data_IF_270633400985
#
_entry.id   IF_270633400985
#
_cell.length_a   1.000
_cell.length_b   1.000
_cell.length_c   1.000
_cell.angle_alpha   90.00
_cell.angle_beta   90.00
_cell.angle_gamma   90.00
#
_symmetry.space_group_name_H-M   'P 1'
#
loop_
_entity.id
_entity.type
_entity.pdbx_description
1 polymer ?
#
# COMPACT_ATOMS: atom_id res chain seq x y z
N UNK A 1 35.93 45.36 -6.11
CA UNK A 1 34.41 46.01 -7.31
C UNK A 1 34.57 44.60 -8.15
N UNK A 2 35.60 44.40 -9.18
CA UNK A 2 35.23 43.69 -10.30
C UNK A 2 35.47 42.33 -9.98
N UNK A 3 36.01 41.77 -8.90
CA UNK A 3 36.48 40.61 -7.88
C UNK A 3 35.02 39.44 -7.61
N UNK A 4 34.07 40.89 -6.88
CA UNK A 4 33.24 40.57 -6.53
C UNK A 4 31.96 39.88 -7.59
N UNK A 5 31.59 41.28 -8.57
CA UNK A 5 30.82 41.03 -9.96
C UNK A 5 31.21 39.44 -10.59
N UNK A 6 32.05 38.96 -10.32
CA UNK A 6 32.41 37.83 -11.31
C UNK A 6 31.98 36.50 -10.65
N UNK A 7 32.41 36.71 -9.33
CA UNK A 7 31.66 35.46 -8.09
C UNK A 7 30.65 35.52 -7.96
N UNK A 8 29.61 36.38 -8.27
CA UNK A 8 28.09 37.17 -8.20
C UNK A 8 27.38 36.42 -9.39
N UNK A 9 28.17 36.22 -10.44
CA UNK A 9 27.86 36.00 -12.11
C UNK A 9 28.00 34.86 -12.08
N UNK A 10 29.02 33.71 -11.51
CA UNK A 10 29.55 32.54 -11.62
C UNK A 10 28.41 31.75 -10.09
N UNK A 11 27.43 32.09 -9.39
CA UNK A 11 26.86 31.87 -8.27
C UNK A 11 25.49 31.91 -9.64
N UNK A 12 25.05 33.19 -10.22
CA UNK A 12 23.78 33.03 -10.59
C UNK A 12 23.70 31.78 -11.67
N UNK A 13 24.84 31.68 -12.00
CA UNK A 13 25.09 30.69 -13.14
C UNK A 13 25.05 29.11 -13.12
N UNK A 14 25.52 29.08 -11.84
CA UNK A 14 25.46 27.67 -11.18
C UNK A 14 23.76 27.40 -10.50
N UNK A 15 23.21 28.52 -10.32
CA UNK A 15 21.68 28.64 -9.55
C UNK A 15 21.13 28.23 -10.36
N UNK A 16 21.12 28.96 -12.19
CA UNK A 16 20.04 28.70 -13.10
C UNK A 16 20.33 27.49 -13.89
N UNK A 17 21.68 26.98 -13.35
CA UNK A 17 21.99 25.26 -13.86
C UNK A 17 21.37 24.67 -13.15
N UNK A 18 21.47 24.66 -11.93
CA UNK A 18 20.43 23.56 -10.71
C UNK A 18 19.16 24.00 -10.74
N UNK A 19 18.46 24.72 -11.59
CA UNK A 19 16.75 25.06 -11.59
C UNK A 19 16.69 24.34 -12.79
N UNK A 20 17.20 24.69 -14.08
CA UNK A 20 17.28 23.68 -15.18
C UNK A 20 17.34 22.48 -14.88
N UNK A 21 17.79 21.73 -14.22
CA UNK A 21 18.40 20.74 -13.92
C UNK A 21 17.04 19.89 -13.05
N UNK A 22 16.71 20.55 -12.14
CA UNK A 22 15.48 20.34 -11.61
C UNK A 22 14.51 20.41 -11.90
N UNK A 23 14.37 20.82 -12.95
CA UNK A 23 13.17 21.33 -13.78
C UNK A 23 12.77 19.62 -14.79
N UNK A 24 14.00 19.94 -15.26
CA UNK A 24 13.97 18.92 -16.43
C UNK A 24 13.95 17.42 -15.70
N UNK A 25 14.95 16.95 -14.02
CA UNK A 25 13.96 15.89 -13.46
C UNK A 25 13.03 16.15 -13.01
N UNK A 26 12.12 17.15 -12.80
CA UNK A 26 10.36 16.65 -12.09
C UNK A 26 9.81 16.61 -13.29
N UNK A 27 10.25 17.03 -14.59
CA UNK A 27 9.52 16.88 -16.03
C UNK A 27 9.41 14.92 -16.52
N UNK A 28 10.69 14.68 -16.40
CA UNK A 28 10.99 13.16 -16.63
C UNK A 28 9.93 12.49 -15.29
N UNK A 29 10.27 12.71 -14.32
CA UNK A 29 9.34 11.61 -13.19
C UNK A 29 7.96 12.07 -13.42
N UNK A 30 7.57 13.26 -13.76
CA UNK A 30 6.17 13.17 -14.17
C UNK A 30 5.99 12.53 -15.32
N UNK A 31 6.33 12.16 -16.39
CA UNK A 31 6.30 11.30 -17.42
C UNK A 31 6.23 9.92 -17.11
N UNK A 32 7.31 9.66 -16.36
CA UNK A 32 7.57 8.04 -15.77
C UNK A 32 6.18 8.09 -15.14
N UNK A 33 5.83 8.91 -14.19
CA UNK A 33 4.25 8.70 -13.33
C UNK A 33 3.08 8.44 -14.40
N UNK A 34 2.85 8.71 -15.46
CA UNK A 34 1.75 9.04 -16.64
C UNK A 34 1.80 7.70 -17.66
N UNK A 35 3.00 6.44 -17.36
CA UNK A 35 2.86 5.74 -17.53
C UNK A 35 2.70 4.32 -16.58
N UNK A 36 1.99 4.56 -15.48
CA UNK A 36 1.67 3.17 -14.62
C UNK A 36 0.46 3.18 -15.58
N UNK A 37 0.61 1.43 -15.83
CA UNK A 37 -0.95 1.22 -15.55
C UNK A 37 -1.34 0.32 -14.60
N UNK A 38 -2.72 1.05 -14.47
CA UNK A 38 -3.55 0.19 -13.53
C UNK A 38 -4.03 -1.02 -13.51
N UNK A 39 -3.77 -2.06 -11.93
CA UNK A 39 -4.36 -3.63 -12.62
C UNK A 39 -5.21 -3.87 -11.79
N UNK A 40 -6.18 -3.93 -12.73
CA UNK A 40 -7.80 -5.29 -12.49
C UNK A 40 -8.39 -3.83 -11.92
N UNK A 41 -8.37 -2.34 -12.11
CA UNK A 41 -9.25 -1.69 -11.56
C UNK A 41 -8.85 -1.56 -9.93
N UNK A 42 -7.55 -1.75 -9.18
CA UNK A 42 -7.32 -1.95 -8.07
C UNK A 42 -6.17 -1.27 -7.69
N UNK A 43 -6.01 -0.68 -6.20
CA UNK A 43 -4.33 -0.23 -5.93
C UNK A 43 -3.50 -0.27 -6.29
N UNK A 44 -3.04 -1.06 -7.03
CA UNK A 44 -2.24 -1.83 -8.17
C UNK A 44 -1.94 -1.20 -9.26
N UNK A 45 -0.57 -1.12 -9.46
CA UNK A 45 -0.13 -0.47 -10.82
C UNK A 45 1.35 -0.93 -11.05
N UNK A 46 1.14 -1.05 -12.90
CA UNK A 46 2.62 -1.74 -13.49
C UNK A 46 3.32 -0.68 -13.91
N UNK A 47 3.90 -0.56 -13.15
CA UNK A 47 5.15 0.47 -13.95
C UNK A 47 5.53 0.55 -15.67
N UNK A 48 6.15 1.24 -16.53
CA UNK A 48 6.87 1.08 -17.65
C UNK A 48 7.84 0.02 -17.73
N UNK A 49 8.37 -0.24 -17.04
CA UNK A 49 9.59 -0.69 -16.92
C UNK A 49 9.34 -2.29 -16.26
N UNK A 50 7.92 -2.49 -15.99
CA UNK A 50 7.41 -3.65 -15.31
C UNK A 50 6.85 -4.51 -14.34
N UNK A 51 7.56 -3.26 -13.33
CA UNK A 51 8.00 -3.36 -12.00
C UNK A 51 6.17 -2.91 -11.41
N UNK A 52 5.94 -3.64 -10.19
CA UNK A 52 4.03 -3.31 -9.48
C UNK A 52 4.97 -2.48 -8.44
N UNK A 53 3.68 -2.06 -8.51
CA UNK A 53 3.90 -0.64 -7.27
C UNK A 53 1.98 -0.90 -6.42
N UNK A 54 2.28 -0.37 -5.60
CA UNK A 54 0.67 -0.08 -4.53
C UNK A 54 0.77 1.12 -4.47
N UNK A 55 -0.58 1.75 -5.39
CA UNK A 55 -1.21 3.10 -4.08
C UNK A 55 -1.67 3.07 -2.79
N UNK A 56 -0.92 3.88 -1.76
CA UNK A 56 -1.49 4.13 -0.54
C UNK A 56 -2.25 5.18 -0.69
N UNK A 57 -3.42 4.88 -0.11
CA UNK A 57 -4.12 6.12 0.02
C UNK A 57 -3.44 7.30 0.65
N UNK A 58 -4.05 8.31 0.47
CA UNK A 58 -2.94 10.06 1.58
C UNK A 58 -1.38 9.50 0.96
N UNK A 59 -0.55 9.00 0.74
CA UNK A 59 0.68 8.78 0.46
C UNK A 59 1.21 8.89 -0.66
N UNK A 60 1.02 8.15 -1.68
CA UNK A 60 1.54 7.45 -3.41
C UNK A 60 1.47 6.15 -3.32
N UNK A 61 2.00 6.28 -4.86
CA UNK A 61 2.62 4.88 -5.12
C UNK A 61 3.93 4.08 -4.72
N UNK A 62 4.43 3.17 -3.99
CA UNK A 62 5.53 2.32 -3.38
C UNK A 62 5.63 1.30 -4.03
N UNK A 63 7.03 0.92 -4.54
CA UNK A 63 7.47 -0.63 -5.36
C UNK A 63 6.91 -1.62 -4.66
N UNK A 64 6.38 -2.48 -5.05
CA UNK A 64 6.20 -3.93 -4.27
C UNK A 64 7.61 -4.49 -4.38
N UNK A 65 8.61 -4.66 -3.41
CA UNK A 65 9.82 -5.24 -3.82
C UNK A 65 9.89 -6.84 -3.71
N UNK A 66 10.62 -7.56 -4.37
CA UNK A 66 10.86 -8.93 -3.84
C UNK A 66 9.11 -9.66 -4.94
N UNK A 67 8.32 -8.77 -5.54
CA UNK A 67 7.10 -9.51 -6.13
C UNK A 67 7.77 -10.40 -7.57
N UNK A 68 7.16 -11.26 -7.78
CA UNK A 68 6.99 -11.89 -8.98
C UNK A 68 6.24 -11.48 -9.97
N UNK A 69 6.74 -10.76 -10.34
CA UNK A 69 5.65 -9.67 -11.93
C UNK A 69 5.08 -10.66 -12.95
N UNK A 70 5.68 -11.72 -12.86
CA UNK A 70 4.89 -12.27 -14.08
C UNK A 70 3.77 -13.16 -13.65
N UNK A 71 3.51 -13.69 -12.59
CA UNK A 71 2.57 -14.21 -11.78
C UNK A 71 1.55 -13.38 -11.26
N UNK A 72 2.14 -12.57 -10.72
CA UNK A 72 1.32 -11.01 -9.63
C UNK A 72 -0.33 -10.95 -10.19
N UNK A 73 -1.01 -10.95 -9.65
CA UNK A 73 -2.62 -11.07 -9.60
C UNK A 73 -3.04 -10.59 -8.70
N UNK A 74 -3.89 -9.77 -8.76
CA UNK A 74 -4.93 -8.67 -7.80
C UNK A 74 -5.88 -9.81 -7.34
N UNK A 75 -6.03 -10.24 -6.07
CA UNK A 75 -7.14 -11.14 -5.55
C UNK A 75 -8.81 -10.02 -5.28
N UNK A 76 -9.82 -10.57 -5.88
CA UNK A 76 -11.33 -9.59 -5.44
C UNK A 76 -12.36 -10.82 -5.45
N UNK A 77 -13.26 -10.22 -4.95
CA UNK A 77 -14.52 -10.63 -4.69
C UNK A 77 -15.09 -10.38 -5.94
N UNK A 78 -15.70 -11.61 -6.41
CA UNK A 78 -16.44 -11.36 -7.92
C UNK A 78 -17.74 -9.64 -7.58
N UNK A 79 -17.99 -9.46 -6.59
CA UNK A 79 -19.34 -8.73 -6.31
C UNK A 79 -18.74 -7.70 -5.12
N UNK A 80 -17.64 -7.34 -4.89
CA UNK A 80 -16.97 -6.42 -4.33
C UNK A 80 -16.41 -5.15 -4.25
N UNK A 81 -16.22 -3.94 -4.44
CA UNK A 81 -15.62 -2.82 -4.49
C UNK A 81 -14.64 -2.55 -3.82
N UNK A 82 -14.51 -3.62 -2.66
CA UNK A 82 -13.55 -2.86 -1.16
C UNK A 82 -12.54 -3.81 -1.01
N UNK A 83 -12.10 -4.47 -2.43
CA UNK A 83 -10.97 -4.99 -2.02
C UNK A 83 -9.92 -5.52 -3.03
N UNK A 84 -9.40 -3.61 -2.96
CA UNK A 84 -8.50 -3.44 -3.88
C UNK A 84 -6.80 -3.23 -3.78
N UNK A 85 -6.53 -3.63 -2.60
CA UNK A 85 -5.56 -3.80 -1.48
C UNK A 85 -4.75 -4.92 -1.54
N UNK A 86 -5.35 -6.33 -2.14
CA UNK A 86 -5.31 -7.45 -1.79
C UNK A 86 -4.55 -8.57 -3.22
N UNK A 87 -3.53 -8.65 -3.32
CA UNK A 87 -2.80 -9.32 -4.35
C UNK A 87 -2.03 -10.57 -3.97
N UNK A 88 -1.65 -11.55 -5.08
CA UNK A 88 -0.74 -12.46 -4.82
C UNK A 88 0.26 -12.64 -6.22
N UNK A 89 1.02 -13.23 -5.69
CA UNK A 89 1.92 -13.95 -6.81
C UNK A 89 2.46 -15.35 -6.34
N UNK A 90 3.07 -15.79 -7.50
CA UNK A 90 3.63 -17.85 -6.65
C UNK A 90 3.88 -17.96 -5.47
N UNK A 91 4.96 -16.72 -5.04
CA UNK A 91 5.54 -16.95 -3.82
C UNK A 91 4.41 -16.55 -2.31
N UNK A 92 3.79 -15.63 -2.54
CA UNK A 92 3.50 -14.42 -1.44
C UNK A 92 1.98 -14.31 -1.98
N UNK A 93 1.20 -13.75 -0.76
CA UNK A 93 0.25 -12.93 -0.43
C UNK A 93 0.81 -11.83 0.19
N UNK A 94 -0.13 -10.94 -0.32
CA UNK A 94 0.17 -9.01 0.21
C UNK A 94 -0.87 -8.47 0.25
N UNK A 95 -1.15 -7.89 1.18
CA UNK A 95 -2.03 -6.56 1.85
C UNK A 95 -1.13 -5.70 1.57
N UNK A 96 -1.75 -4.91 0.56
CA UNK A 96 -0.84 -3.06 -0.22
C UNK A 96 0.14 -3.96 -0.09
N UNK A 97 1.67 -3.39 1.13
CA UNK A 97 2.98 -3.77 0.78
C UNK A 97 3.40 -4.93 1.40
N UNK A 98 2.67 -5.45 2.67
CA UNK A 98 2.83 -6.26 3.42
C UNK A 98 2.21 -7.50 3.03
N UNK A 99 3.50 -8.17 3.10
CA UNK A 99 3.75 -9.94 2.88
C UNK A 99 2.54 -10.47 4.27
N UNK A 100 1.90 -11.42 3.88
CA UNK A 100 1.10 -12.08 4.85
C UNK A 100 2.04 -13.34 4.80
N UNK A 101 2.31 -14.02 5.47
CA UNK A 101 3.36 -15.23 5.97
C UNK A 101 2.36 -16.34 6.33
N UNK A 102 2.26 -17.36 5.42
CA UNK A 102 1.69 -18.65 6.00
C UNK A 102 0.92 -18.60 5.11
N UNK A 103 0.35 -17.88 4.31
CA UNK A 103 -1.14 -18.18 3.37
C UNK A 103 -0.25 -18.38 1.77
N UNK A 104 -0.61 -19.63 1.37
CA UNK A 104 -0.24 -20.08 0.52
C UNK A 104 -1.28 -19.39 -0.87
N UNK A 105 -0.58 -18.65 -1.93
CA UNK A 105 -0.82 -18.56 -2.62
C UNK A 105 -1.73 -19.12 -3.85
N UNK A 106 -1.71 -19.92 -4.27
CA UNK A 106 -2.83 -20.62 -4.73
C UNK A 106 -4.11 -20.83 -4.60
N UNK A 107 -4.59 -21.19 -3.32
CA UNK A 107 -5.59 -21.05 -2.64
C UNK A 107 -6.06 -20.16 -1.67
N UNK A 108 -5.15 -18.97 -1.87
CA UNK A 108 -5.59 -17.82 -0.98
C UNK A 108 -6.75 -16.79 -1.51
N UNK A 109 -8.30 -16.35 -0.74
CA UNK A 109 -9.41 -15.89 -1.48
C UNK A 109 -9.87 -14.72 -0.47
N UNK A 110 -10.34 -13.92 -1.05
CA UNK A 110 -11.08 -13.01 -0.33
C UNK A 110 -12.00 -13.64 -0.18
N UNK A 111 -12.41 -13.40 1.35
CA UNK A 111 -13.37 -13.88 1.99
C UNK A 111 -14.65 -12.51 2.54
N UNK A 112 -14.64 -11.54 2.23
CA UNK A 112 -15.37 -10.69 2.74
C UNK A 112 -14.75 -9.68 3.91
N UNK A 113 -15.56 -8.12 3.91
CA UNK A 113 -15.02 -7.65 5.24
C UNK A 113 -13.75 -7.16 5.70
N UNK A 114 -12.48 -7.26 4.49
CA UNK A 114 -11.42 -7.11 5.31
C UNK A 114 -10.61 -8.27 5.34
N UNK A 115 -11.29 -10.09 5.21
CA UNK A 115 -10.71 -11.41 5.67
C UNK A 115 -10.40 -11.77 4.38
N UNK A 116 -9.16 -12.48 4.84
CA UNK A 116 -8.45 -13.34 3.05
C UNK A 116 -8.42 -14.53 4.12
N UNK A 117 -8.32 -15.45 3.29
CA UNK A 117 -7.66 -16.44 3.75
C UNK A 117 -7.47 -18.03 3.01
N UNK A 118 -6.90 -18.74 3.34
CA UNK A 118 -6.59 -19.86 2.25
C UNK A 118 -7.32 -21.56 2.70
N UNK A 119 -8.11 -21.50 3.64
CA UNK A 119 -8.76 -22.16 4.27
C UNK A 119 -7.75 -23.28 5.56
N UNK A 120 -6.40 -22.28 5.47
CA UNK A 120 -5.66 -23.43 6.87
C UNK A 120 -4.89 -21.95 7.86
N UNK A 121 -5.14 -20.74 7.02
CA UNK A 121 -5.06 -19.65 7.79
C UNK A 121 -5.88 -18.34 6.96
N UNK A 122 -5.83 -17.38 8.15
CA UNK A 122 -6.94 -16.36 7.75
C UNK A 122 -6.07 -14.93 8.37
N UNK A 123 -6.32 -14.15 7.91
CA UNK A 123 -5.85 -12.51 7.88
C UNK A 123 -7.04 -11.84 7.91
N UNK A 124 -7.18 -10.97 8.83
CA UNK A 124 -7.54 -9.29 8.21
C UNK A 124 -6.68 -8.27 7.40
N UNK A 125 -6.81 -7.97 6.81
CA UNK A 125 -6.09 -6.58 5.72
C UNK A 125 -7.05 -5.52 5.85
N UNK A 126 -7.00 -4.81 6.56
CA UNK A 126 -7.83 -3.16 6.55
C UNK A 126 -8.18 -2.90 4.99
N UNK A 127 -9.43 -2.41 4.61
CA UNK A 127 -9.49 -1.94 3.75
C UNK A 127 -9.63 -0.25 3.68
N UNK A 128 -9.15 0.39 4.63
CA UNK A 128 -8.52 1.65 4.84
C UNK A 128 -6.65 2.06 5.35
N UNK A 129 -6.29 2.88 4.96
CA UNK A 129 -5.25 3.23 5.35
C UNK A 129 -5.33 3.95 6.57
N UNK A 130 -4.29 3.21 7.40
CA UNK A 130 -4.25 4.14 8.53
C UNK A 130 -2.55 4.62 8.79
N UNK A 131 -2.82 6.44 9.57
CA UNK A 131 -1.49 7.36 9.57
C UNK A 131 -0.67 6.39 10.96
N UNK A 132 0.55 6.41 10.77
CA UNK A 132 1.52 5.99 11.77
C UNK A 132 1.44 6.53 13.12
N UNK A 133 1.10 6.10 13.92
CA UNK A 133 0.90 6.68 15.37
C UNK A 133 2.32 7.32 15.77
N UNK A 134 2.51 8.77 15.49
CA UNK A 134 3.93 9.28 16.15
C UNK A 134 5.07 9.86 15.03
N UNK A 135 4.06 9.75 14.00
CA UNK A 135 4.52 10.29 12.09
C UNK A 135 4.99 11.74 12.77
N UNK A 136 6.42 11.77 12.43
CA UNK A 136 6.58 13.54 12.62
C UNK A 136 6.60 14.12 10.66
N UNK A 137 5.59 14.68 10.68
CA UNK A 137 5.35 15.57 9.04
C UNK A 137 6.72 16.45 8.90
N UNK A 138 7.48 16.69 9.76
CA UNK A 138 8.30 17.77 9.47
C UNK A 138 9.82 17.16 8.84
N UNK A 139 9.91 15.99 9.11
CA UNK A 139 11.28 14.73 9.80
C UNK A 139 10.66 14.16 7.67
N UNK A 140 9.43 13.89 7.61
CA UNK A 140 8.57 13.36 6.23
C UNK A 140 8.84 14.31 5.38
N UNK A 141 8.54 15.69 5.18
CA UNK A 141 8.89 16.70 4.34
C UNK A 141 10.28 16.74 3.96
N UNK A 142 11.21 17.09 5.02
CA UNK A 142 12.67 17.01 4.88
C UNK A 142 13.17 15.48 4.01
N UNK A 143 12.80 14.11 4.65
CA UNK A 143 13.02 12.84 3.68
C UNK A 143 12.21 12.81 2.55
N UNK A 144 11.14 13.30 2.17
CA UNK A 144 10.88 13.72 0.71
C UNK A 144 11.30 14.88 -0.04
N UNK A 145 12.05 15.94 0.68
CA UNK A 145 13.18 16.82 0.14
C UNK A 145 14.49 16.61 -0.99
N UNK A 146 14.60 15.19 0.34
CA UNK A 146 15.77 14.24 0.34
C UNK A 146 15.85 12.84 -1.10
N UNK A 147 14.65 12.61 -0.91
CA UNK A 147 13.92 11.96 -2.11
C UNK A 147 14.45 12.29 -3.36
N UNK A 148 13.70 13.55 -3.78
CA UNK A 148 13.49 13.99 -5.45
C UNK A 148 15.08 13.57 -5.63
N UNK A 149 16.31 13.68 -4.56
CA UNK A 149 17.39 13.57 -4.68
C UNK A 149 17.89 11.73 -5.12
N UNK A 150 17.37 10.96 -3.77
CA UNK A 150 17.88 10.19 -3.85
C UNK A 150 16.86 8.90 -3.97
N UNK A 151 16.79 8.26 -5.23
CA UNK A 151 15.48 7.29 -4.51
C UNK A 151 15.40 6.06 -3.96
N UNK A 152 15.90 5.98 -3.08
CA UNK A 152 15.81 5.25 -2.01
C UNK A 152 15.28 4.88 -0.75
N UNK A 153 14.03 6.12 -1.02
CA UNK A 153 13.37 6.66 0.57
C UNK A 153 11.82 5.86 -0.04
N UNK A 154 11.55 5.04 0.60
CA UNK A 154 10.17 4.68 0.06
C UNK A 154 9.18 4.17 1.54
N UNK A 155 9.60 5.21 2.49
CA UNK A 155 8.40 5.21 3.64
C UNK A 155 7.18 5.97 3.11
N UNK A 156 6.28 5.24 3.83
CA UNK A 156 4.88 5.95 3.46
C UNK A 156 4.53 5.93 4.98
N UNK A 157 3.81 7.10 5.13
CA UNK A 157 3.64 7.05 6.76
C UNK A 157 1.88 6.63 7.29
N UNK A 158 1.65 6.22 5.81
CA UNK A 158 0.67 5.22 5.71
C UNK A 158 0.56 4.05 5.92
N UNK A 159 -0.48 3.05 6.23
CA UNK A 159 -0.45 1.57 6.05
C UNK A 159 -1.68 1.23 6.39
N UNK A 160 -1.45 -0.53 5.75
CA UNK A 160 -2.40 -1.12 6.31
C UNK A 160 -2.56 -1.87 7.15
N UNK A 161 -3.78 -1.96 8.21
CA UNK A 161 -3.46 -3.08 9.40
C UNK A 161 -3.48 -4.34 8.51
N UNK A 162 -2.57 -5.23 9.29
CA UNK A 162 -2.48 -6.73 8.97
C UNK A 162 -3.10 -7.35 10.33
N UNK A 163 -3.47 -8.67 10.69
CA UNK A 163 -3.87 -9.65 11.70
C UNK A 163 -3.93 -10.49 11.10
N UNK A 164 -3.19 -11.71 11.73
CA UNK A 164 -3.09 -13.06 11.60
C UNK A 164 -4.60 -13.53 12.43
N UNK A 165 -5.43 -13.83 12.23
CA UNK A 165 -6.85 -14.76 13.04
C UNK A 165 -6.57 -15.88 12.94
N UNK A 166 -6.56 -16.05 14.46
CA UNK A 166 -7.20 -17.90 14.67
C UNK A 166 -8.16 -19.02 13.86
N UNK A 167 -8.40 -18.68 12.88
CA UNK A 167 -9.62 -19.33 12.74
C UNK A 167 -9.51 -19.19 10.68
N UNK A 168 -10.07 -20.22 10.70
CA UNK A 168 -10.10 -21.08 8.99
C UNK A 168 -11.57 -21.24 8.38
N UNK A 169 -12.66 -20.84 9.32
CA UNK A 169 -13.52 -20.83 8.59
C UNK A 169 -14.59 -19.47 8.81
N UNK A 170 -13.88 -18.49 8.21
CA UNK A 170 -14.20 -17.20 8.74
C UNK A 170 -15.71 -17.31 8.06
N UNK A 171 -16.30 -16.62 8.53
CA UNK A 171 -17.76 -15.95 7.33
C UNK A 171 -17.63 -14.93 7.94
N UNK A 172 -17.88 -13.84 6.83
CA UNK A 172 -17.94 -12.30 7.14
C UNK A 172 -19.53 -12.22 7.40
N UNK A 173 -19.36 -11.18 8.44
CA UNK A 173 -21.38 -10.50 8.80
C UNK A 173 -21.03 -9.35 9.09
N UNK A 174 -22.79 -9.10 8.35
CA UNK A 174 -22.59 -7.11 8.82
C UNK A 174 -21.68 -6.71 8.10
N UNK A 175 -20.82 -4.72 8.71
CA UNK A 175 -20.02 -4.35 7.69
C UNK A 175 -19.20 -4.66 8.18
N UNK A 176 -18.25 -3.87 7.16
CA UNK A 176 -16.93 -4.21 7.24
C UNK A 176 -16.35 -3.83 8.17
N UNK A 177 -14.90 -5.33 8.33
CA UNK A 177 -14.35 -5.78 9.99
C UNK A 177 -14.66 -6.79 10.82
N UNK A 178 -16.14 -6.75 10.34
CA UNK A 178 -16.58 -8.32 11.18
C UNK A 178 -16.84 -9.58 10.90
N UNK A 179 -16.59 -10.37 10.82
CA UNK A 179 -16.58 -11.96 11.22
C UNK A 179 -17.10 -12.98 12.16
N UNK A 180 -17.75 -13.83 11.66
CA UNK A 180 -17.90 -14.98 12.45
C UNK A 180 -17.07 -16.36 12.08
N UNK A 181 -16.75 -16.90 13.35
CA UNK A 181 -16.45 -18.73 13.16
C UNK A 181 -17.26 -19.58 14.60
N UNK A 182 -18.34 -19.99 13.69
CA UNK A 182 -19.50 -20.84 14.59
C UNK A 182 -19.90 -19.19 15.66
N UNK A 183 -19.97 -19.60 17.10
CA UNK A 183 -20.06 -18.32 18.00
C UNK A 183 -19.28 -17.27 17.70
N UNK A 184 -18.20 -17.63 17.69
CA UNK A 184 -16.95 -16.41 17.62
C UNK A 184 -17.23 -15.66 17.21
N UNK A 185 -16.77 -14.32 17.21
CA UNK A 185 -17.55 -13.04 16.59
C UNK A 185 -15.61 -12.63 16.91
N UNK A 186 -15.32 -11.79 15.72
CA UNK A 186 -14.38 -11.30 15.33
C UNK A 186 -14.53 -9.93 14.81
N UNK A 187 -13.45 -8.44 14.80
CA UNK A 187 -13.98 -7.60 14.34
C UNK A 187 -12.56 -6.96 14.22
N UNK A 188 -11.89 -6.49 13.13
CA UNK A 188 -11.13 -6.12 12.60
C UNK A 188 -9.66 -7.18 12.99
N UNK A 189 -10.21 -8.33 12.88
CA UNK A 189 -9.28 -9.72 13.07
C UNK A 189 -8.80 -9.77 14.57
N UNK A 190 -9.16 -9.31 15.51
CA UNK A 190 -9.59 -9.40 17.24
C UNK A 190 -11.10 -10.37 16.91
N UNK A 191 -10.57 -11.05 18.10
CA UNK A 191 -11.47 -12.06 18.87
C UNK A 191 -12.18 -10.56 19.83
N UNK A 192 -13.72 -10.95 19.87
CA UNK A 192 -14.24 -10.22 20.46
C UNK A 192 -14.71 -11.38 21.41
N UNK A 193 -15.16 -11.02 23.12
CA UNK A 193 -15.51 -11.46 24.40
C UNK A 193 -16.97 -11.11 24.42
N UNK A 194 -17.69 -11.17 23.08
CA UNK A 194 -19.35 -10.69 23.26
C UNK A 194 -20.56 -11.92 22.13
N UNK A 195 -21.74 -12.04 23.21
CA UNK A 195 -22.33 -12.87 22.27
C UNK A 195 -23.09 -12.36 21.40
N UNK A 196 -22.60 -13.30 20.19
CA UNK A 196 -23.45 -12.75 18.92
C UNK A 196 -24.70 -12.37 19.03
N UNK A 197 -25.46 -13.09 20.09
CA UNK A 197 -27.08 -12.30 20.14
C UNK A 197 -27.57 -11.27 20.73
N UNK A 198 -26.17 -10.29 20.99
CA UNK A 198 -26.47 -9.17 21.66
C UNK A 198 -25.74 -7.71 20.45
N UNK A 199 -25.57 -8.42 18.92
CA UNK A 199 -25.49 -7.54 17.99
C UNK A 199 -26.87 -7.31 17.71
N UNK A 200 -27.79 -7.02 17.93
CA UNK A 200 -28.94 -6.25 17.40
C UNK A 200 -28.86 -4.97 16.33
N UNK A 201 -29.64 -5.26 14.93
CA UNK A 201 -29.62 -4.52 14.15
C UNK A 201 -30.41 -3.16 14.75
N UNK A 202 -29.90 -2.33 15.18
CA UNK A 202 -30.73 -1.23 15.22
C UNK A 202 -30.49 -0.43 13.73
#
# INVERSE_FOLDING_TARGET
>A
MRKITIRFIYFLVILTLFFVLAMLYLWHEGEYQRGFANIDSSEFYRSPDGKIYVQISGSGKYELKGVDEASFRVLKLKHAYDYSNVAADKNHVYCAREILPGLDPKSAKVLGNGYLGDGKISYYCSTRSEKEPGFNEFIAIMKNLVHVFIKSYNDSPYFYRTKRVESTNLEPIFDAGFARDGATLYYTGAKLDADPSELTHN
#
